data_IF_815571806190
#
_entry.id   IF_815571806190
#
_cell.length_a   1.000
_cell.length_b   1.000
_cell.length_c   1.000
_cell.angle_alpha   90.00
_cell.angle_beta   90.00
_cell.angle_gamma   90.00
#
_symmetry.space_group_name_H-M   'P 1'
#
loop_
_entity.id
_entity.type
_entity.pdbx_description
1 polymer ?
#
# COMPACT_ATOMS: atom_id res chain seq x y z
N UNK A 1 -1.57 -12.19 16.87
CA UNK A 1 -0.78 -11.64 15.54
C UNK A 1 -0.30 -9.92 15.36
N UNK A 2 0.44 -9.64 14.82
CA UNK A 2 1.05 -8.36 14.60
C UNK A 2 1.33 -7.59 13.45
N UNK A 3 0.26 -6.75 13.20
CA UNK A 3 0.62 -6.14 12.10
C UNK A 3 0.80 -4.42 12.28
N UNK A 4 1.85 -4.81 11.14
CA UNK A 4 2.45 -2.92 11.03
C UNK A 4 1.27 -2.79 9.45
N UNK A 5 0.72 -1.47 9.90
CA UNK A 5 -0.15 -0.63 8.84
C UNK A 5 0.99 0.34 8.11
N UNK A 6 0.55 0.68 7.04
CA UNK A 6 1.68 2.15 6.66
C UNK A 6 0.42 3.06 6.42
N UNK A 7 0.91 4.11 7.28
CA UNK A 7 -0.22 5.25 7.21
C UNK A 7 0.86 6.54 6.19
N UNK A 8 1.50 5.89 5.72
CA UNK A 8 2.48 6.90 4.80
C UNK A 8 1.20 7.89 3.76
N UNK A 9 0.47 6.91 3.23
CA UNK A 9 -1.06 7.80 3.02
C UNK A 9 -1.48 9.17 3.58
N UNK A 10 -1.96 8.77 4.96
CA UNK A 10 -1.61 9.51 5.92
C UNK A 10 -1.27 11.09 5.79
N UNK A 11 0.29 11.37 5.81
CA UNK A 11 0.83 12.09 6.27
C UNK A 11 1.42 13.02 4.60
N UNK A 12 1.20 12.25 3.41
CA UNK A 12 1.32 12.46 2.16
C UNK A 12 0.24 13.63 1.72
N UNK A 13 0.73 14.42 0.80
CA UNK A 13 -0.26 15.26 -0.05
C UNK A 13 -1.84 14.40 -0.53
N UNK A 14 -1.78 13.23 -1.05
CA UNK A 14 -2.42 12.58 -1.08
C UNK A 14 -3.79 12.24 -0.33
N UNK A 15 -3.70 12.75 1.18
CA UNK A 15 -4.48 13.14 2.10
C UNK A 15 -6.02 13.43 1.75
N UNK A 16 -5.99 14.40 0.40
CA UNK A 16 -6.73 14.98 -0.31
C UNK A 16 -7.23 14.06 -0.97
N UNK A 17 -7.34 12.89 -1.33
CA UNK A 17 -7.42 11.79 -2.21
C UNK A 17 -8.10 10.70 -1.80
N UNK A 18 -9.13 10.00 -1.73
CA UNK A 18 -9.97 9.28 -0.96
C UNK A 18 -9.22 8.32 -0.59
N UNK A 19 -8.20 7.57 -1.07
CA UNK A 19 -6.95 6.91 -0.12
C UNK A 19 -6.93 7.43 1.59
N UNK A 20 -7.01 8.39 2.00
CA UNK A 20 -6.66 8.86 2.63
C UNK A 20 -7.80 8.41 3.92
N UNK A 21 -8.81 8.72 3.70
CA UNK A 21 -10.14 8.10 4.21
C UNK A 21 -10.27 7.23 4.50
N UNK A 22 -10.51 6.22 3.02
CA UNK A 22 -10.39 4.46 3.47
C UNK A 22 -9.74 3.82 4.19
N UNK A 23 -8.25 4.58 4.24
CA UNK A 23 -6.87 3.78 5.15
C UNK A 23 -7.18 4.11 6.78
N UNK A 24 -7.85 5.68 7.29
CA UNK A 24 -8.60 5.86 8.37
C UNK A 24 -9.92 4.82 9.01
N UNK A 25 -11.11 4.66 7.95
CA UNK A 25 -11.75 3.94 7.98
C UNK A 25 -11.50 2.49 8.44
N UNK A 26 -10.51 1.89 7.54
CA UNK A 26 -9.97 0.66 7.41
C UNK A 26 -9.27 0.63 9.01
N UNK A 27 -8.60 1.78 9.37
CA UNK A 27 -7.85 1.56 10.58
C UNK A 27 -8.94 1.18 11.82
N UNK A 28 -9.90 2.10 11.68
CA UNK A 28 -10.81 2.14 12.55
C UNK A 28 -11.72 1.12 12.87
N UNK A 29 -11.97 0.15 11.66
CA UNK A 29 -12.98 -0.88 11.54
C UNK A 29 -12.16 -1.88 12.42
N UNK A 30 -10.83 -2.07 11.72
CA UNK A 30 -9.92 -3.64 12.07
C UNK A 30 -9.42 -3.18 13.53
N UNK A 31 -9.24 -2.08 14.53
CA UNK A 31 -9.19 -1.88 15.90
C UNK A 31 -10.66 -2.16 16.48
N UNK A 32 -11.63 -1.75 16.16
CA UNK A 32 -13.07 -1.92 16.73
C UNK A 32 -12.91 -3.58 16.85
N UNK A 33 -13.06 -3.92 15.49
CA UNK A 33 -14.16 -5.24 14.95
C UNK A 33 -12.90 -6.84 15.35
N UNK A 34 -11.69 -6.21 15.47
CA UNK A 34 -10.36 -7.36 15.68
C UNK A 34 -9.38 -6.91 16.72
N UNK A 35 -10.19 -7.04 18.16
CA UNK A 35 -9.33 -6.58 19.00
C UNK A 35 -8.26 -7.63 19.62
N UNK A 36 -8.32 -8.66 19.20
CA UNK A 36 -6.67 -9.75 19.06
C UNK A 36 -5.92 -9.60 18.18
N UNK A 37 -6.03 -8.89 17.43
CA UNK A 37 -4.67 -8.31 16.58
C UNK A 37 -4.02 -7.22 17.19
N UNK A 38 -2.64 -7.09 17.32
CA UNK A 38 -2.15 -6.14 17.64
C UNK A 38 -2.26 -5.19 16.63
N UNK A 39 -2.49 -3.91 16.16
CA UNK A 39 -1.63 -3.35 15.05
C UNK A 39 -0.84 -1.95 15.49
N UNK A 40 0.28 -2.05 15.09
CA UNK A 40 1.06 -0.81 14.60
C UNK A 40 1.36 0.04 13.35
N UNK A 41 0.84 1.17 13.75
CA UNK A 41 1.15 2.01 12.47
C UNK A 41 2.57 2.77 12.24
N UNK A 42 2.78 2.72 11.05
CA UNK A 42 3.95 3.03 10.33
C UNK A 42 4.16 3.50 9.45
N UNK A 43 5.15 4.88 9.29
CA UNK A 43 5.24 5.67 8.07
C UNK A 43 6.64 4.78 7.25
N UNK A 44 6.29 3.93 6.24
CA UNK A 44 7.03 3.09 5.42
C UNK A 44 8.34 3.85 5.01
N UNK A 45 8.46 5.25 5.15
CA UNK A 45 9.61 5.84 4.76
C UNK A 45 10.86 5.09 6.06
N UNK A 46 10.44 4.80 6.81
CA UNK A 46 10.84 5.06 8.63
C UNK A 46 10.95 3.13 8.68
N UNK A 47 11.77 3.06 9.49
CA UNK A 47 12.10 1.28 9.92
C UNK A 47 10.65 0.77 10.63
N UNK A 48 10.68 -0.73 10.09
CA UNK A 48 10.11 -1.32 10.34
C UNK A 48 10.38 -2.13 11.62
N UNK A 49 8.68 -2.65 12.54
CA UNK A 49 9.79 -3.57 13.35
C UNK A 49 10.27 -4.66 13.61
N UNK A 50 11.00 -4.64 14.41
CA UNK A 50 11.55 -6.13 14.04
C UNK A 50 10.44 -7.83 14.44
N UNK A 51 9.27 -7.09 14.98
CA UNK A 51 8.40 -8.28 15.85
C UNK A 51 7.03 -8.20 15.12
N UNK A 52 7.26 -8.34 13.94
CA UNK A 52 5.73 -8.05 12.89
C UNK A 52 5.89 -9.62 12.55
N UNK A 53 4.38 -9.85 12.22
CA UNK A 53 4.33 -10.92 11.18
C UNK A 53 3.75 -10.52 9.89
N UNK A 54 2.77 -9.41 9.72
CA UNK A 54 2.18 -8.93 8.71
C UNK A 54 2.87 -7.49 8.49
N UNK A 55 2.83 -7.13 7.47
CA UNK A 55 2.97 -5.28 6.88
C UNK A 55 1.75 -5.25 5.59
N UNK A 56 1.66 -4.34 6.42
CA UNK A 56 0.10 -3.65 5.20
C UNK A 56 0.84 -2.68 4.55
N UNK A 57 0.81 -2.43 3.28
CA UNK A 57 0.75 -1.48 2.21
C UNK A 57 -0.19 -0.85 1.80
N UNK A 58 -0.62 0.67 2.76
CA UNK A 58 -2.08 0.72 2.64
C UNK A 58 -2.90 1.76 1.05
N UNK A 59 -1.66 2.13 0.45
CA UNK A 59 -1.82 2.56 -0.81
C UNK A 59 -0.58 1.81 -1.56
N UNK A 60 -0.50 2.04 -2.84
CA UNK A 60 0.52 1.62 -4.07
C UNK A 60 0.77 3.08 -5.19
N UNK A 61 1.63 3.35 -5.09
CA UNK A 61 1.97 3.93 -6.57
C UNK A 61 2.41 3.24 -7.69
N UNK A 62 1.93 3.17 -8.46
CA UNK A 62 2.48 2.63 -10.15
C UNK A 62 3.79 3.11 -10.41
N UNK A 63 4.20 4.76 -10.41
CA UNK A 63 5.33 4.91 -10.81
C UNK A 63 6.20 5.54 -10.06
N UNK A 64 5.65 5.18 -8.77
CA UNK A 64 6.70 5.94 -7.37
C UNK A 64 7.29 4.05 -6.61
N UNK A 65 8.05 4.52 -6.10
CA UNK A 65 8.45 2.91 -5.29
C UNK A 65 8.18 3.79 -4.11
N UNK A 66 7.23 3.35 -3.35
CA UNK A 66 6.05 3.04 -2.51
C UNK A 66 6.44 1.74 -1.66
N UNK A 67 6.56 0.82 -2.04
CA UNK A 67 6.93 -0.92 -1.48
C UNK A 67 8.26 -0.62 -1.22
N UNK A 68 8.59 -1.56 -0.32
CA UNK A 68 9.91 -2.83 0.28
C UNK A 68 8.99 -3.92 0.58
N UNK A 69 9.42 -4.71 -0.30
CA UNK A 69 9.26 -6.79 0.43
C UNK A 69 10.24 -6.80 0.66
N UNK A 70 10.16 -7.63 1.74
CA UNK A 70 11.08 -8.51 2.50
C UNK A 70 10.76 -10.05 3.01
N UNK A 71 11.66 -10.67 2.83
CA UNK A 71 11.60 -12.25 3.16
C UNK A 71 11.34 -12.02 4.71
N UNK A 72 11.63 -11.28 5.73
CA UNK A 72 11.18 -10.50 6.85
C UNK A 72 9.95 -10.93 7.86
N UNK A 73 8.87 -10.91 7.08
CA UNK A 73 7.36 -10.71 7.32
C UNK A 73 6.76 -10.77 6.12
N UNK A 74 5.36 -11.39 6.09
CA UNK A 74 4.21 -11.43 4.80
C UNK A 74 4.11 -9.83 4.83
N UNK A 75 3.85 -9.44 3.47
CA UNK A 75 3.63 -8.05 2.73
C UNK A 75 2.11 -8.19 2.32
N UNK A 76 1.19 -7.25 2.68
CA UNK A 76 0.01 -7.23 1.72
C UNK A 76 0.03 -5.37 1.10
N UNK A 77 -0.25 -5.55 -0.34
CA UNK A 77 -0.56 -4.57 -0.94
C UNK A 77 -1.67 -3.92 -1.12
N UNK A 78 -2.62 -2.53 -0.80
CA UNK A 78 -3.68 -2.34 -1.59
C UNK A 78 -3.48 -1.50 -2.36
N UNK A 79 -4.10 -1.65 -3.03
CA UNK A 79 -3.84 -1.15 -4.83
C UNK A 79 -5.67 -0.25 -4.59
N UNK A 80 -5.53 0.61 -4.80
CA UNK A 80 -6.99 2.11 -4.92
C UNK A 80 -6.82 1.67 -6.67
N UNK A 81 -6.32 1.90 -7.59
CA UNK A 81 -6.30 2.29 -8.77
C UNK A 81 -5.51 1.70 -9.99
N UNK A 82 -5.83 1.26 -11.09
CA UNK A 82 -4.67 1.23 -11.61
C UNK A 82 -4.97 1.79 -13.55
N UNK A 83 -5.96 2.71 -13.23
CA UNK A 83 -6.33 3.16 -14.54
C UNK A 83 -5.42 3.85 -15.13
N UNK A 84 -4.18 4.78 -14.78
CA UNK A 84 -2.71 4.60 -16.05
C UNK A 84 -2.40 3.31 -16.50
N UNK A 85 -2.31 2.51 -16.06
CA UNK A 85 -2.07 0.96 -17.31
C UNK A 85 -3.05 0.81 -18.23
N UNK A 86 -4.18 1.08 -18.27
CA UNK A 86 -5.64 1.08 -19.11
C UNK A 86 -6.08 1.97 -19.75
N UNK A 87 -5.20 3.46 -19.68
CA UNK A 87 -5.25 4.24 -20.37
C UNK A 87 -3.65 5.00 -20.77
N UNK A 88 -2.98 4.12 -20.87
CA UNK A 88 -1.81 4.74 -21.39
C UNK A 88 -1.54 5.87 -21.55
N UNK A 89 -2.43 6.41 -22.70
CA UNK A 89 -2.00 7.38 -24.00
C UNK A 89 -2.65 8.88 -23.19
N UNK A 90 -3.42 8.56 -21.50
CA UNK A 90 -4.15 9.86 -21.14
C UNK A 90 -3.47 10.32 -19.95
N UNK A 91 -2.28 9.08 -19.69
CA UNK A 91 -0.98 9.16 -18.40
C UNK A 91 -0.04 8.91 -18.80
N UNK A 92 1.16 9.72 -19.70
CA UNK A 92 1.88 9.28 -20.34
C UNK A 92 2.83 9.29 -19.69
N UNK A 93 3.81 8.22 -19.21
CA UNK A 93 4.80 8.14 -18.21
C UNK A 93 6.80 8.01 -18.38
N UNK A 94 7.15 8.80 -18.00
CA UNK A 94 8.89 9.14 -18.63
C UNK A 94 9.28 7.68 -18.66
N UNK A 95 10.65 7.82 -18.92
CA UNK A 95 11.24 6.43 -18.58
C UNK A 95 11.55 6.07 -17.56
N UNK A 96 11.52 6.64 -16.20
CA UNK A 96 11.37 6.05 -14.90
C UNK A 96 10.59 5.69 -14.27
N UNK A 97 9.49 6.40 -15.11
CA UNK A 97 7.99 5.73 -14.56
C UNK A 97 7.95 4.52 -15.04
N UNK A 98 8.23 4.24 -16.34
CA UNK A 98 8.46 2.69 -16.87
C UNK A 98 9.68 1.74 -16.01
N UNK A 99 10.42 2.63 -15.96
CA UNK A 99 11.47 1.48 -15.00
C UNK A 99 10.92 1.24 -13.55
N UNK A 100 10.51 2.01 -13.29
CA UNK A 100 9.78 1.78 -11.74
C UNK A 100 8.41 1.02 -11.72
N UNK A 101 7.47 0.87 -12.83
CA UNK A 101 6.18 0.09 -13.22
C UNK A 101 6.81 -1.39 -13.43
N UNK A 102 8.08 -1.74 -14.48
CA UNK A 102 9.09 -2.67 -14.65
C UNK A 102 8.70 -3.43 -12.95
N UNK A 103 9.97 -2.55 -12.42
CA UNK A 103 10.75 -3.73 -11.08
C UNK A 103 9.19 -3.39 -10.32
N UNK A 104 8.34 -2.63 -9.89
CA UNK A 104 6.99 -2.73 -9.16
C UNK A 104 6.68 -3.85 -9.55
N UNK A 105 5.96 -4.25 -10.87
CA UNK A 105 5.46 -5.75 -11.48
C UNK A 105 6.53 -6.65 -11.06
N UNK A 106 7.49 -6.68 -11.26
CA UNK A 106 8.73 -7.69 -10.55
C UNK A 106 8.46 -8.02 -8.92
N UNK A 107 8.37 -7.33 -8.03
CA UNK A 107 8.13 -7.15 -6.50
C UNK A 107 6.80 -7.55 -6.24
N UNK A 108 6.06 -7.58 -7.16
CA UNK A 108 3.96 -7.41 -6.82
C UNK A 108 4.27 -9.41 -6.96
N UNK A 109 5.25 -10.02 -7.44
CA UNK A 109 5.14 -11.44 -7.98
C UNK A 109 5.64 -12.36 -6.72
N UNK A 110 6.26 -11.51 -5.51
CA UNK A 110 6.81 -12.13 -4.26
C UNK A 110 5.92 -11.61 -3.08
N UNK A 111 4.89 -10.73 -3.22
CA UNK A 111 3.72 -10.35 -2.54
C UNK A 111 3.15 -11.42 -1.84
N UNK A 112 3.36 -11.39 -0.75
CA UNK A 112 1.90 -12.52 -0.39
C UNK A 112 0.28 -12.10 -0.92
N UNK A 113 -0.02 -11.18 -0.99
CA UNK A 113 -1.39 -10.93 -1.24
C UNK A 113 -1.91 -9.87 -1.75
N UNK A 114 -2.56 -8.98 -2.70
CA UNK A 114 -3.00 -7.90 -3.45
C UNK A 114 -4.64 -7.78 -3.72
N UNK A 115 -5.00 -6.66 -2.32
CA UNK A 115 -5.96 -6.09 -2.63
C UNK A 115 -6.67 -4.92 -3.58
N UNK A 116 -7.02 -5.47 -4.45
CA UNK A 116 -8.04 -4.38 -5.17
C UNK A 116 -9.43 -3.64 -4.59
N UNK A 117 -9.15 -2.57 -3.98
CA UNK A 117 -10.37 -1.51 -4.01
C UNK A 117 -11.23 -0.73 -5.14
N UNK A 118 -12.12 -1.38 -5.29
CA UNK A 118 -12.91 -1.21 -6.26
C UNK A 118 -13.51 0.34 -5.72
N UNK A 119 -13.55 1.14 -5.82
CA UNK A 119 -15.09 2.26 -5.23
C UNK A 119 -15.49 2.30 -6.92
N UNK A 120 -16.20 1.70 -6.72
CA UNK A 120 -17.61 2.27 -6.64
C UNK A 120 -18.28 3.06 -6.27
N UNK A 121 -18.60 4.12 -7.34
CA UNK A 121 -19.92 5.13 -6.80
C UNK A 121 -21.09 4.97 -7.07
#
# INVERSE_FOLDING_TARGET
MRVAIDISALSSGHHVRGVGSYTEQMIYALEKYQSDIAYTKIDAGNSVPENIDILHYTYLDLFNRTIKVSNKYRTIVTIHDVIPLVFPQHFPVGIRGNVNLFLLKRLLKNVCDTYLSHQTK
#
